data_IF_274670381194
#
_entry.id   IF_274670381194
#
_cell.length_a   1.000
_cell.length_b   1.000
_cell.length_c   1.000
_cell.angle_alpha   90.00
_cell.angle_beta   90.00
_cell.angle_gamma   90.00
#
_symmetry.space_group_name_H-M   'P 1'
#
loop_
_entity.id
_entity.type
_entity.pdbx_description
1 polymer ?
#
# COMPACT_ATOMS: atom_id res chain seq x y z
N UNK A 1 11.92 -0.40 -83.83
CA UNK A 1 11.67 1.44 -83.81
C UNK A 1 12.47 2.17 -82.90
N UNK A 2 13.25 2.53 -82.38
CA UNK A 2 14.52 4.00 -83.11
C UNK A 2 13.33 4.92 -83.39
N UNK A 3 13.34 6.17 -82.75
CA UNK A 3 14.11 6.89 -82.14
C UNK A 3 14.52 8.45 -82.51
N UNK A 4 14.59 9.17 -81.18
CA UNK A 4 15.24 10.21 -81.28
C UNK A 4 14.50 11.67 -81.93
N UNK A 5 14.71 12.91 -81.28
CA UNK A 5 15.45 13.63 -79.90
C UNK A 5 14.76 15.19 -80.14
N UNK A 6 14.85 15.86 -79.15
CA UNK A 6 15.74 16.85 -78.37
C UNK A 6 14.79 18.60 -78.79
N UNK A 7 14.57 19.03 -77.52
CA UNK A 7 15.79 19.68 -76.60
C UNK A 7 14.88 20.95 -76.21
N UNK A 8 14.85 21.19 -74.85
CA UNK A 8 15.61 22.41 -74.47
C UNK A 8 15.97 22.46 -72.89
N UNK A 9 17.16 22.43 -72.00
CA UNK A 9 17.71 22.55 -70.94
C UNK A 9 16.86 23.93 -70.43
N UNK A 10 17.16 23.75 -68.86
CA UNK A 10 17.59 24.92 -68.05
C UNK A 10 17.55 25.04 -66.23
N UNK A 11 18.61 24.83 -65.83
CA UNK A 11 18.82 24.49 -64.33
C UNK A 11 18.30 25.73 -63.70
N UNK A 12 18.63 25.39 -62.13
CA UNK A 12 19.01 25.99 -60.94
C UNK A 12 18.28 27.38 -60.36
N UNK A 13 17.71 27.62 -59.33
CA UNK A 13 18.33 28.45 -58.05
C UNK A 13 18.39 29.79 -57.80
N UNK A 14 17.89 30.30 -56.87
CA UNK A 14 18.01 31.33 -55.89
C UNK A 14 17.86 32.88 -55.65
N UNK A 15 17.48 33.23 -54.91
CA UNK A 15 17.46 34.89 -54.23
C UNK A 15 17.20 36.19 -55.30
N UNK A 16 16.57 36.68 -54.49
CA UNK A 16 16.90 37.57 -53.47
C UNK A 16 15.50 38.53 -53.32
N UNK A 17 15.43 39.14 -51.99
CA UNK A 17 15.11 40.39 -51.56
C UNK A 17 15.25 40.55 -50.75
N UNK A 18 16.68 41.20 -49.42
CA UNK A 18 16.95 41.94 -48.88
C UNK A 18 16.20 43.29 -48.84
N UNK A 19 15.87 43.58 -48.19
CA UNK A 19 15.45 45.44 -48.02
C UNK A 19 15.90 45.55 -46.06
N UNK A 20 17.23 45.53 -45.91
CA UNK A 20 16.65 46.25 -44.12
C UNK A 20 17.17 47.77 -44.01
N UNK A 21 16.30 48.71 -43.06
CA UNK A 21 16.77 49.24 -42.61
C UNK A 21 15.63 49.91 -41.35
N UNK A 22 16.22 50.17 -40.29
CA UNK A 22 15.37 49.77 -38.55
C UNK A 22 14.06 51.62 -38.92
N UNK A 23 13.84 51.78 -37.62
CA UNK A 23 12.62 51.48 -36.93
C UNK A 23 12.00 52.62 -36.71
N UNK A 24 10.77 52.78 -36.72
CA UNK A 24 9.31 53.37 -36.14
C UNK A 24 9.63 52.65 -35.11
N UNK A 25 9.39 53.80 -33.57
CA UNK A 25 8.80 53.16 -32.13
C UNK A 25 7.24 53.20 -32.14
N UNK A 26 7.39 52.14 -31.27
CA UNK A 26 5.89 51.72 -30.98
C UNK A 26 4.98 52.39 -30.58
N UNK A 27 3.55 53.06 -30.61
CA UNK A 27 2.24 52.69 -29.59
C UNK A 27 2.14 51.25 -29.13
N UNK A 28 2.29 50.69 -27.60
CA UNK A 28 1.60 50.24 -27.32
C UNK A 28 0.04 49.35 -27.45
N UNK A 29 0.18 48.88 -28.58
CA UNK A 29 -1.10 47.39 -27.75
C UNK A 29 -0.97 46.65 -27.20
N UNK A 30 -1.33 45.95 -26.07
CA UNK A 30 -1.51 45.61 -24.73
C UNK A 30 -2.01 44.18 -25.69
N UNK A 31 -1.19 43.23 -25.72
CA UNK A 31 -1.56 41.61 -25.95
C UNK A 31 -2.46 41.21 -25.01
N UNK A 32 -3.80 41.02 -25.02
CA UNK A 32 -4.71 40.11 -24.07
C UNK A 32 -3.76 39.24 -23.99
N UNK A 33 -3.17 38.62 -23.24
CA UNK A 33 -2.76 37.65 -22.87
C UNK A 33 -3.77 36.71 -22.85
N UNK A 34 -3.58 35.57 -23.83
CA UNK A 34 -4.94 34.66 -23.79
C UNK A 34 -4.85 33.85 -22.31
N UNK A 35 -5.96 33.59 -21.40
CA UNK A 35 -5.37 32.95 -20.31
C UNK A 35 -4.56 31.77 -20.40
N UNK A 36 -3.59 31.09 -19.71
CA UNK A 36 -2.86 30.03 -19.90
C UNK A 36 -4.17 28.80 -19.52
N UNK A 37 -4.31 27.45 -20.02
CA UNK A 37 -5.18 26.67 -19.62
C UNK A 37 -5.00 26.35 -18.30
N UNK A 38 -6.44 26.27 -17.67
CA UNK A 38 -6.31 26.43 -16.28
C UNK A 38 -5.56 25.16 -16.15
N UNK A 39 -4.57 25.20 -14.90
CA UNK A 39 -3.31 24.42 -14.36
C UNK A 39 -4.84 23.96 -13.54
N UNK A 40 -4.45 22.25 -13.98
CA UNK A 40 -5.20 21.33 -13.27
C UNK A 40 -4.87 21.50 -12.05
N UNK A 41 -5.68 20.94 -10.72
CA UNK A 41 -5.28 21.19 -9.72
C UNK A 41 -4.03 20.32 -9.55
N UNK A 42 -2.75 21.03 -8.71
CA UNK A 42 -1.67 20.43 -8.57
C UNK A 42 -1.77 18.68 -7.60
N UNK A 43 -1.32 18.04 -7.99
CA UNK A 43 -1.94 16.64 -6.90
C UNK A 43 -1.37 16.93 -5.71
N UNK A 44 -2.75 16.86 -4.93
CA UNK A 44 -2.58 17.50 -3.70
C UNK A 44 -1.79 16.45 -2.88
N UNK A 45 -0.79 16.47 -2.75
CA UNK A 45 0.21 15.35 -1.80
C UNK A 45 -1.09 15.06 -0.79
N UNK A 46 -1.12 14.16 -1.06
CA UNK A 46 -2.00 13.26 0.27
C UNK A 46 -0.75 12.63 1.45
N UNK A 47 -1.17 13.28 2.84
CA UNK A 47 0.19 12.81 3.64
C UNK A 47 0.02 11.38 3.68
N UNK A 48 1.33 11.14 3.80
CA UNK A 48 1.62 9.39 4.04
C UNK A 48 0.83 9.32 5.68
N UNK A 49 -0.04 8.67 6.03
CA UNK A 49 -0.60 8.08 6.73
C UNK A 49 0.31 7.77 7.62
N UNK A 50 1.59 6.99 7.54
CA UNK A 50 2.69 7.20 8.24
C UNK A 50 3.80 7.90 8.11
N UNK A 51 3.25 9.25 8.89
CA UNK A 51 4.52 9.95 9.38
C UNK A 51 5.40 9.06 10.35
N UNK A 52 6.46 8.25 9.76
CA UNK A 52 7.46 8.25 10.46
C UNK A 52 8.48 9.75 9.89
N UNK A 53 9.03 9.99 11.03
CA UNK A 53 9.86 10.96 10.80
C UNK A 53 11.19 9.83 10.74
N UNK A 54 12.15 10.01 10.04
CA UNK A 54 13.41 9.57 9.29
C UNK A 54 14.18 10.12 9.33
N UNK A 55 15.45 10.25 9.65
CA UNK A 55 16.39 10.29 9.39
C UNK A 55 17.48 10.49 7.99
N UNK A 56 18.18 11.40 7.63
CA UNK A 56 18.26 10.48 5.98
C UNK A 56 19.15 9.38 5.98
N UNK A 57 20.04 9.02 7.24
CA UNK A 57 20.64 7.42 7.15
C UNK A 57 19.40 6.49 7.47
N UNK A 58 18.68 7.01 8.02
CA UNK A 58 17.47 5.70 8.63
C UNK A 58 16.91 5.89 7.21
N UNK A 59 16.94 6.59 6.41
CA UNK A 59 16.45 6.54 4.59
C UNK A 59 17.54 5.38 3.98
N UNK A 60 18.41 5.81 3.96
CA UNK A 60 19.18 4.98 3.24
C UNK A 60 19.50 3.90 3.84
N UNK A 61 19.47 3.28 5.19
CA UNK A 61 18.93 2.09 5.48
C UNK A 61 17.71 1.54 4.94
N UNK A 62 16.61 2.28 5.28
CA UNK A 62 15.46 1.55 4.73
C UNK A 62 15.57 1.15 3.34
N UNK A 63 15.94 1.70 2.36
CA UNK A 63 16.06 1.50 0.97
C UNK A 63 17.12 0.52 0.79
N UNK A 64 18.12 0.56 1.61
CA UNK A 64 19.06 -0.97 1.35
C UNK A 64 18.37 -1.90 1.87
N UNK A 65 17.73 -2.10 2.70
CA UNK A 65 16.58 -3.20 3.59
C UNK A 65 15.87 -3.42 2.72
N UNK A 66 15.06 -2.93 2.16
CA UNK A 66 14.21 -2.95 0.98
C UNK A 66 14.55 -3.35 -0.09
N UNK A 67 15.82 -3.21 -1.08
CA UNK A 67 15.82 -3.76 -1.79
C UNK A 67 16.80 -5.28 -1.56
N UNK A 68 16.84 -5.74 -0.25
CA UNK A 68 17.52 -6.79 0.13
C UNK A 68 16.47 -7.80 0.83
N UNK A 69 15.64 -7.11 0.96
CA UNK A 69 14.03 -7.80 1.20
C UNK A 69 13.08 -8.01 0.31
N UNK A 70 13.03 -7.18 -0.96
CA UNK A 70 12.58 -7.51 -1.92
C UNK A 70 13.16 -8.50 -2.79
N UNK A 71 14.66 -8.32 -3.10
CA UNK A 71 15.07 -9.98 -3.64
C UNK A 71 15.20 -11.16 -2.89
N UNK A 72 15.12 -11.08 -1.67
CA UNK A 72 14.77 -12.28 -0.94
C UNK A 72 13.25 -12.57 -0.78
N UNK A 73 12.97 -11.69 -0.93
CA UNK A 73 11.19 -12.03 -1.12
C UNK A 73 10.60 -12.89 -3.04
N UNK A 74 11.21 -12.27 -3.75
CA UNK A 74 11.52 -12.47 -5.39
C UNK A 74 11.95 -13.86 -5.31
N UNK A 75 13.15 -14.27 -4.41
CA UNK A 75 13.88 -15.49 -4.86
C UNK A 75 12.87 -16.83 -3.61
N UNK A 76 12.26 -16.22 -2.72
CA UNK A 76 11.75 -17.30 -2.01
C UNK A 76 9.60 -17.70 -2.41
N UNK A 77 9.61 -16.44 -3.88
CA UNK A 77 8.84 -16.08 -4.30
C UNK A 77 7.14 -16.95 -4.30
N UNK A 78 7.22 -16.15 -2.96
CA UNK A 78 5.82 -16.51 -1.88
C UNK A 78 4.77 -16.26 -2.77
N UNK A 79 3.72 -17.17 -2.94
CA UNK A 79 2.31 -16.44 -3.52
C UNK A 79 1.44 -16.84 -3.10
N UNK A 80 0.10 -15.61 -2.97
CA UNK A 80 -1.04 -15.85 -2.64
C UNK A 80 -1.83 -16.82 -3.07
N UNK A 81 -2.89 -17.90 -2.61
CA UNK A 81 -2.79 -18.62 -3.07
C UNK A 81 -4.68 -17.78 -4.06
N UNK A 82 -5.03 -17.04 -2.94
CA UNK A 82 -6.52 -16.22 -3.28
C UNK A 82 -6.21 -14.86 -3.23
N UNK A 83 -6.85 -14.09 -3.61
CA UNK A 83 -6.54 -12.35 -3.60
C UNK A 83 -7.90 -11.94 -2.94
N UNK A 84 -8.41 -11.03 -2.15
CA UNK A 84 -9.58 -10.74 -2.22
C UNK A 84 -10.04 -9.61 -2.35
N UNK A 85 -11.45 -9.17 -2.80
CA UNK A 85 -11.66 -8.01 -2.93
C UNK A 85 -12.99 -7.42 -2.91
N UNK A 86 -13.79 -6.40 -2.23
CA UNK A 86 -15.14 -5.84 -1.55
C UNK A 86 -16.12 -6.19 -2.80
N UNK A 87 -17.32 -6.60 -3.00
CA UNK A 87 -18.52 -6.63 -3.66
C UNK A 87 -19.74 -6.19 -2.37
N UNK A 88 -20.49 -5.18 -4.01
CA UNK A 88 -21.65 -5.23 -3.13
C UNK A 88 -22.78 -5.62 -3.78
N UNK A 89 -23.31 -6.67 -3.01
CA UNK A 89 -23.82 -7.56 -3.20
C UNK A 89 -25.53 -7.50 -3.68
N UNK A 90 -25.87 -6.00 -3.37
CA UNK A 90 -27.44 -5.55 -4.63
C UNK A 90 -26.88 -5.24 -5.41
N UNK A 91 -25.23 -4.64 -6.06
CA UNK A 91 -24.94 -4.50 -7.66
C UNK A 91 -24.01 -5.59 -8.27
N UNK A 92 -23.62 -6.74 -7.77
CA UNK A 92 -22.82 -7.31 -8.27
C UNK A 92 -21.56 -6.92 -8.46
N UNK A 93 -21.20 -5.58 -7.88
CA UNK A 93 -19.62 -4.91 -8.70
C UNK A 93 -19.02 -4.66 -7.51
N UNK A 94 -17.93 -4.96 -8.03
CA UNK A 94 -16.55 -4.87 -7.18
C UNK A 94 -16.77 -3.40 -6.90
N UNK A 95 -15.97 -2.97 -5.31
CA UNK A 95 -16.09 -1.19 -4.73
C UNK A 95 -14.92 -1.07 -5.30
N UNK A 96 -14.80 0.32 -5.93
CA UNK A 96 -13.90 0.97 -6.98
C UNK A 96 -13.84 2.18 -6.16
N UNK A 97 -12.93 3.05 -6.21
CA UNK A 97 -12.66 4.13 -5.77
C UNK A 97 -12.86 4.76 -7.47
N UNK A 98 -13.57 5.99 -7.46
CA UNK A 98 -13.11 6.80 -9.23
C UNK A 98 -12.75 8.31 -8.52
N UNK A 99 -11.43 8.83 -9.44
CA UNK A 99 -10.97 10.07 -9.45
C UNK A 99 -12.50 11.13 -9.75
N UNK A 100 -12.46 12.40 -8.92
CA UNK A 100 -12.99 12.80 -8.95
C UNK A 100 -13.75 13.99 -9.94
N UNK A 101 -12.71 13.92 -11.18
CA UNK A 101 -13.14 13.63 -12.86
C UNK A 101 -13.52 12.14 -13.34
N UNK A 102 -13.22 11.47 -12.99
CA UNK A 102 -13.91 10.26 -13.46
C UNK A 102 -12.92 9.64 -14.55
N UNK A 103 -12.27 10.00 -14.14
CA UNK A 103 -10.88 9.28 -15.39
C UNK A 103 -10.30 8.40 -15.02
N UNK A 104 -10.01 8.08 -13.69
CA UNK A 104 -9.53 6.81 -12.90
C UNK A 104 -10.39 6.20 -11.89
N UNK A 105 -10.56 5.03 -12.37
CA UNK A 105 -11.29 3.77 -11.24
C UNK A 105 -10.55 3.00 -11.49
N UNK A 106 -9.88 2.78 -9.73
CA UNK A 106 -9.60 1.81 -8.92
C UNK A 106 -10.16 0.77 -8.42
N UNK A 107 -9.87 -0.52 -8.44
CA UNK A 107 -10.16 -1.82 -7.56
C UNK A 107 -9.64 -1.96 -6.34
N UNK A 108 -10.13 -2.45 -5.31
CA UNK A 108 -9.25 -2.39 -4.32
C UNK A 108 -9.06 -4.19 -4.04
N UNK A 109 -7.80 -4.45 -3.52
CA UNK A 109 -7.69 -5.54 -3.72
C UNK A 109 -6.90 -5.79 -2.35
N UNK A 110 -6.74 -6.94 -1.72
CA UNK A 110 -6.67 -7.37 -0.17
C UNK A 110 -5.65 -8.68 -0.54
N UNK A 111 -4.65 -8.64 0.43
CA UNK A 111 -3.97 -9.81 0.76
C UNK A 111 -4.55 -10.84 1.71
N UNK A 112 -5.70 -10.75 2.21
CA UNK A 112 -6.41 -10.99 3.38
C UNK A 112 -7.92 -10.38 3.56
N UNK A 113 -8.69 -11.65 4.12
CA UNK A 113 -10.18 -11.40 4.71
C UNK A 113 -9.94 -10.44 5.45
N UNK A 114 -9.27 -10.53 6.40
CA UNK A 114 -9.15 -9.29 7.43
C UNK A 114 -9.23 -7.59 7.37
N UNK A 115 -7.93 -7.70 6.18
CA UNK A 115 -7.64 -6.07 5.64
C UNK A 115 -9.03 -5.98 4.83
N UNK A 116 -9.61 -6.74 3.69
CA UNK A 116 -11.25 -6.50 3.23
C UNK A 116 -12.15 -6.16 4.56
N UNK A 117 -12.61 -7.13 5.08
CA UNK A 117 -12.89 -7.01 6.30
C UNK A 117 -12.83 -5.66 7.03
N UNK A 118 -11.96 -5.35 7.35
CA UNK A 118 -11.43 -4.01 8.18
C UNK A 118 -11.98 -2.53 7.67
N UNK A 119 -11.33 -3.06 6.15
CA UNK A 119 -11.71 -1.43 5.51
C UNK A 119 -13.02 -1.25 5.10
N UNK A 120 -14.09 -2.52 4.92
CA UNK A 120 -15.34 -2.27 4.78
C UNK A 120 -15.72 -1.89 5.78
N UNK A 121 -15.89 -2.18 7.47
CA UNK A 121 -16.38 -1.99 8.33
C UNK A 121 -15.85 -0.44 8.81
N UNK A 122 -14.58 -0.14 8.13
CA UNK A 122 -14.16 1.57 8.46
C UNK A 122 -14.64 2.53 7.87
N UNK A 123 -15.08 2.34 6.50
CA UNK A 123 -15.70 2.88 5.90
C UNK A 123 -17.46 2.51 5.33
N UNK A 124 -18.03 2.01 6.70
CA UNK A 124 -19.40 1.54 6.83
C UNK A 124 -20.29 1.38 5.37
N UNK A 125 -19.23 0.10 4.43
CA UNK A 125 -19.80 -0.66 3.52
C UNK A 125 -20.67 -1.72 3.79
N UNK A 126 -21.52 -1.72 3.45
CA UNK A 126 -22.41 -2.69 2.96
C UNK A 126 -22.00 -3.88 2.40
N UNK A 127 -20.54 -4.38 1.77
CA UNK A 127 -19.96 -4.66 0.96
C UNK A 127 -19.42 -6.20 2.13
N UNK A 128 -19.38 -7.25 0.80
CA UNK A 128 -18.94 -8.51 1.18
C UNK A 128 -17.55 -9.22 0.67
N UNK A 129 -16.42 -9.68 1.38
CA UNK A 129 -15.32 -10.18 0.77
C UNK A 129 -15.56 -11.40 -0.12
N UNK A 130 -15.05 -10.93 -1.79
CA UNK A 130 -14.92 -12.13 -2.54
C UNK A 130 -13.49 -12.48 -2.63
N UNK A 131 -13.30 -13.72 -3.21
CA UNK A 131 -12.19 -14.26 -3.70
C UNK A 131 -11.76 -14.69 -5.15
N UNK A 132 -10.86 -14.42 -5.49
CA UNK A 132 -10.03 -14.56 -6.62
C UNK A 132 -8.78 -15.54 -6.80
N UNK A 133 -9.43 -16.35 -7.33
CA UNK A 133 -7.86 -17.57 -6.98
C UNK A 133 -6.56 -17.42 -8.26
N UNK A 134 -5.50 -17.32 -7.60
CA UNK A 134 -4.42 -16.40 -8.56
C UNK A 134 -4.42 -16.71 -9.84
N UNK A 135 -4.36 -17.85 -10.15
CA UNK A 135 -4.66 -18.67 -11.08
C UNK A 135 -5.86 -18.28 -12.43
N UNK A 136 -6.31 -17.35 -11.75
CA UNK A 136 -7.93 -17.06 -12.24
C UNK A 136 -7.92 -15.57 -12.57
N UNK A 137 -6.78 -15.04 -11.98
CA UNK A 137 -6.87 -13.38 -11.75
C UNK A 137 -6.65 -12.27 -13.59
N UNK A 138 -6.06 -13.33 -14.12
CA UNK A 138 -5.72 -12.59 -15.49
C UNK A 138 -7.24 -12.84 -16.19
N UNK A 139 -7.95 -13.61 -16.12
CA UNK A 139 -9.52 -13.61 -16.90
C UNK A 139 -10.27 -12.72 -15.86
N UNK A 140 -10.16 -12.48 -14.23
CA UNK A 140 -10.72 -11.54 -13.95
C UNK A 140 -10.95 -10.27 -14.44
N UNK A 141 -9.53 -10.22 -14.61
CA UNK A 141 -8.93 -8.41 -14.99
C UNK A 141 -8.94 -7.65 -16.05
N UNK A 142 -9.49 -9.12 -17.10
CA UNK A 142 -10.23 -8.86 -18.06
C UNK A 142 -12.05 -8.11 -18.11
N UNK A 143 -12.75 -8.81 -17.13
CA UNK A 143 -13.74 -8.29 -16.71
C UNK A 143 -13.95 -7.37 -15.92
N UNK A 144 -12.85 -7.05 -15.26
CA UNK A 144 -12.82 -5.33 -14.56
C UNK A 144 -12.27 -4.74 -15.19
N UNK A 145 -11.66 -4.62 -16.37
CA UNK A 145 -11.26 -3.74 -17.30
C UNK A 145 -12.38 -3.31 -18.50
N UNK A 146 -12.62 -4.39 -18.79
CA UNK A 146 -14.55 -4.19 -19.87
C UNK A 146 -15.24 -3.51 -18.44
N UNK A 147 -15.26 -3.79 -17.62
CA UNK A 147 -15.78 -2.59 -16.75
C UNK A 147 -15.26 -1.32 -16.08
N UNK A 148 -14.32 -1.12 -17.14
CA UNK A 148 -13.70 0.25 -16.72
C UNK A 148 -13.24 0.64 -15.92
N UNK A 149 -12.42 -0.41 -14.78
CA UNK A 149 -11.64 -0.24 -13.99
C UNK A 149 -10.12 -0.10 -14.44
N UNK A 150 -9.23 0.99 -14.41
CA UNK A 150 -7.99 1.02 -14.70
C UNK A 150 -7.35 0.69 -14.25
N UNK A 151 -7.12 0.54 -12.55
CA UNK A 151 -5.73 0.91 -12.19
C UNK A 151 -6.84 0.02 -10.55
N UNK A 152 -5.13 -0.66 -9.70
CA UNK A 152 -5.77 -1.37 -8.93
C UNK A 152 -4.74 -0.55 -7.41
N UNK A 153 -5.34 -0.83 -6.43
CA UNK A 153 -4.93 -0.42 -4.66
C UNK A 153 -4.57 -1.88 -4.40
N UNK A 154 -3.22 -2.15 -3.74
CA UNK A 154 -3.34 -3.02 -3.28
C UNK A 154 -3.52 -2.75 -1.30
N UNK A 155 -4.08 -3.63 -0.42
CA UNK A 155 -4.37 -3.14 0.98
C UNK A 155 -4.30 -1.96 1.39
N UNK A 156 -5.09 -1.43 0.67
CA UNK A 156 -5.72 0.17 1.15
C UNK A 156 -6.07 0.36 2.67
N UNK A 157 -5.47 0.99 3.31
CA UNK A 157 -5.40 1.89 5.07
C UNK A 157 -6.64 1.50 4.81
N UNK A 158 -7.11 0.95 6.39
CA UNK A 158 -8.54 1.12 6.97
C UNK A 158 -9.34 2.38 6.81
N UNK A 159 -8.47 3.14 7.47
CA UNK A 159 -8.98 4.40 8.11
C UNK A 159 -9.03 5.53 7.13
N UNK A 160 -7.60 5.99 6.13
CA UNK A 160 -7.05 6.59 5.52
C UNK A 160 -7.47 6.55 3.72
N UNK A 161 -7.11 5.42 3.50
CA UNK A 161 -7.74 4.91 1.87
C UNK A 161 -6.54 4.96 1.52
N UNK A 162 -5.35 5.17 1.71
CA UNK A 162 -3.99 5.34 1.42
C UNK A 162 -3.82 4.03 1.02
N UNK A 163 -3.21 3.89 -0.46
CA UNK A 163 -2.18 2.52 -0.50
C UNK A 163 -1.58 3.07 -2.08
N UNK A 164 -0.14 2.47 -2.34
CA UNK A 164 -0.35 2.24 -3.50
C UNK A 164 -0.90 1.89 -4.90
N UNK A 165 -1.13 2.98 -5.95
CA UNK A 165 -1.99 2.22 -7.42
C UNK A 165 -1.33 1.72 -8.43
N UNK A 166 -1.75 0.41 -8.84
CA UNK A 166 -0.87 -0.12 -10.01
C UNK A 166 -1.87 -0.20 -10.91
N UNK A 167 -1.32 -0.18 -11.91
CA UNK A 167 -2.21 -0.38 -13.65
C UNK A 167 -2.63 -1.61 -13.51
N UNK A 168 -4.18 -1.72 -14.23
CA UNK A 168 -5.23 -3.00 -13.81
C UNK A 168 -4.12 -3.99 -14.89
N UNK A 169 -3.72 -3.90 -15.88
CA UNK A 169 -3.25 -4.01 -17.08
C UNK A 169 -2.19 -5.22 -16.26
N UNK A 170 -1.42 -5.38 -15.52
CA UNK A 170 -0.13 -5.68 -14.46
C UNK A 170 -0.96 -6.71 -13.55
N UNK A 171 -2.67 -7.05 -13.50
CA UNK A 171 -2.99 -8.51 -12.98
C UNK A 171 -3.29 -9.46 -14.38
N UNK A 172 -3.13 -9.25 -15.20
CA UNK A 172 -3.15 -9.87 -16.76
C UNK A 172 -1.80 -10.76 -16.99
N UNK A 173 -0.81 -10.29 -15.96
CA UNK A 173 0.39 -11.37 -15.89
C UNK A 173 0.49 -11.78 -14.81
N UNK A 174 0.93 -12.84 -14.02
CA UNK A 174 1.36 -13.61 -12.65
C UNK A 174 2.67 -12.51 -12.31
N UNK A 175 4.02 -12.98 -13.40
CA UNK A 175 4.62 -11.88 -13.10
C UNK A 175 4.53 -10.75 -12.35
N UNK A 176 4.35 -9.54 -13.66
CA UNK A 176 3.95 -8.10 -13.03
C UNK A 176 3.18 -8.17 -11.57
N UNK A 177 1.59 -9.26 -11.44
CA UNK A 177 1.02 -8.86 -10.45
C UNK A 177 1.98 -9.19 -8.96
N UNK A 178 2.40 -10.20 -9.12
CA UNK A 178 3.68 -10.89 -8.01
C UNK A 178 4.54 -9.95 -7.69
N UNK A 179 5.02 -9.00 -8.56
CA UNK A 179 6.22 -7.97 -8.00
C UNK A 179 5.65 -7.12 -7.73
N UNK A 180 4.10 -6.13 -7.82
CA UNK A 180 3.25 -5.63 -7.48
C UNK A 180 3.33 -5.80 -5.79
N UNK A 181 2.92 -7.19 -5.94
CA UNK A 181 2.26 -7.78 -4.62
C UNK A 181 3.77 -7.73 -3.24
N UNK A 182 4.67 -8.28 -4.04
CA UNK A 182 5.53 -8.42 -3.70
C UNK A 182 6.38 -6.57 -2.99
N UNK A 183 5.93 -5.71 -3.56
CA UNK A 183 6.03 -4.51 -3.10
C UNK A 183 5.60 -4.13 -2.11
N UNK A 184 4.20 -4.25 -2.29
CA UNK A 184 3.36 -3.91 -1.25
C UNK A 184 3.80 -4.64 0.70
N UNK A 185 4.35 -6.12 -0.07
CA UNK A 185 4.03 -6.74 1.19
C UNK A 185 5.67 -6.77 2.39
N UNK A 186 6.74 -6.22 1.19
CA UNK A 186 7.94 -5.91 1.64
C UNK A 186 7.86 -4.33 2.64
N UNK A 187 7.13 -3.57 1.74
CA UNK A 187 6.77 -2.20 2.54
C UNK A 187 5.80 -1.80 3.85
N UNK A 188 5.25 -3.36 3.84
CA UNK A 188 4.42 -3.50 4.90
C UNK A 188 5.05 -3.78 6.06
N UNK A 189 6.25 -4.52 5.68
CA UNK A 189 6.72 -5.54 6.77
C UNK A 189 8.43 -4.54 6.97
N UNK A 190 8.72 -3.61 6.14
CA UNK A 190 9.36 -2.89 6.52
C UNK A 190 8.99 -1.67 7.47
N UNK A 191 7.96 -0.89 7.51
CA UNK A 191 7.43 -0.05 7.85
C UNK A 191 6.88 -0.87 9.45
N UNK A 192 6.37 -1.69 9.25
CA UNK A 192 5.42 -2.40 10.32
C UNK A 192 7.18 -2.98 10.99
N UNK A 193 7.95 -3.03 11.10
CA UNK A 193 9.30 -4.03 11.44
C UNK A 193 10.08 -2.34 12.24
N UNK A 194 9.97 -1.17 11.83
CA UNK A 194 10.43 -0.24 12.26
C UNK A 194 9.79 0.28 13.47
N UNK A 195 8.34 0.31 13.29
CA UNK A 195 7.20 0.61 14.46
C UNK A 195 7.80 -0.85 15.58
N UNK A 196 7.75 -2.03 15.60
CA UNK A 196 7.79 -3.03 16.38
C UNK A 196 8.99 -2.87 16.89
N UNK A 197 10.27 -2.34 16.24
CA UNK A 197 11.76 -2.54 17.10
C UNK A 197 11.39 -1.01 18.06
N UNK A 198 10.57 -0.28 17.37
CA UNK A 198 10.92 0.61 18.72
C UNK A 198 9.58 0.46 19.75
N UNK A 199 8.50 -0.20 19.55
CA UNK A 199 7.87 -0.93 20.77
C UNK A 199 8.40 -1.46 21.39
N UNK A 200 9.65 -3.04 20.85
CA UNK A 200 10.64 -3.48 21.58
C UNK A 200 11.48 -2.76 22.76
N UNK A 201 11.88 -1.67 21.77
CA UNK A 201 13.12 -0.83 22.78
C UNK A 201 12.28 0.13 23.90
N UNK A 202 11.55 0.09 24.24
CA UNK A 202 10.46 0.52 24.80
C UNK A 202 9.23 0.01 25.66
N UNK A 203 9.50 -1.27 25.96
CA UNK A 203 8.43 -2.14 26.47
C UNK A 203 7.74 -1.98 27.87
N UNK A 204 8.86 -1.34 28.06
CA UNK A 204 8.50 -0.75 29.41
C UNK A 204 7.40 0.54 29.38
N UNK A 205 7.49 1.17 28.81
CA UNK A 205 6.07 2.40 28.31
C UNK A 205 5.20 1.92 27.38
N UNK A 206 4.03 1.26 28.44
CA UNK A 206 2.91 0.40 27.99
C UNK A 206 2.18 1.32 27.03
N UNK A 207 2.15 2.84 27.77
CA UNK A 207 1.46 3.60 26.82
C UNK A 207 1.78 4.23 25.42
N UNK A 208 3.53 3.92 25.08
CA UNK A 208 3.77 4.24 24.01
C UNK A 208 3.72 2.90 22.80
N UNK A 209 3.91 2.08 23.76
CA UNK A 209 3.93 0.71 22.55
C UNK A 209 2.52 0.49 22.64
N UNK A 210 0.99 0.42 23.17
CA UNK A 210 -0.06 0.47 22.95
C UNK A 210 -0.35 1.46 21.75
N UNK A 211 -0.32 2.36 21.69
CA UNK A 211 -0.23 3.37 20.81
C UNK A 211 0.48 3.47 19.45
N UNK A 212 1.26 2.89 19.62
CA UNK A 212 2.25 2.43 18.10
C UNK A 212 1.68 0.90 17.60
N UNK A 213 0.92 0.32 18.77
CA UNK A 213 0.18 -0.95 17.87
C UNK A 213 -0.91 -0.69 17.70
N UNK A 214 -1.44 0.35 18.12
CA UNK A 214 -3.03 0.70 17.85
C UNK A 214 -2.42 1.44 16.58
N UNK A 215 -1.75 2.18 15.70
CA UNK A 215 -1.44 2.63 15.02
C UNK A 215 -0.85 2.22 13.64
N UNK A 216 -0.34 1.07 14.14
CA UNK A 216 -0.05 -0.15 13.24
C UNK A 216 -0.98 -1.15 12.35
N UNK A 217 -1.73 -1.21 13.70
CA UNK A 217 -3.47 -2.07 13.06
C UNK A 217 -4.35 -0.90 12.59
N UNK A 218 -4.41 0.49 12.77
CA UNK A 218 -5.44 1.11 11.94
C UNK A 218 -4.90 1.26 11.04
N UNK A 219 -3.49 1.61 10.02
CA UNK A 219 -3.18 2.15 9.29
C UNK A 219 -1.76 1.67 8.37
N UNK A 220 -1.61 0.10 8.83
CA UNK A 220 -0.50 -0.66 8.17
C UNK A 220 -0.81 -2.27 8.09
N UNK A 221 -1.24 -2.46 9.28
CA UNK A 221 -0.92 -4.16 9.25
C UNK A 221 -2.14 -4.51 9.98
N UNK A 222 -3.66 -4.46 9.64
CA UNK A 222 -4.65 -5.04 10.74
C UNK A 222 -4.77 -6.75 10.51
N UNK A 223 -4.38 -7.17 9.50
CA UNK A 223 -4.14 -8.44 9.66
C UNK A 223 -3.36 -9.14 10.39
N UNK A 224 -2.43 -8.56 11.32
CA UNK A 224 -1.33 -9.42 11.56
C UNK A 224 -1.89 -9.89 13.20
N UNK A 225 -2.58 -11.28 13.70
CA UNK A 225 -2.98 -11.29 14.68
C UNK A 225 -2.04 -10.87 15.95
N UNK A 226 -0.74 -10.93 16.05
CA UNK A 226 0.38 -10.51 17.44
C UNK A 226 0.02 -9.09 17.40
N UNK A 227 -0.30 -8.30 16.55
CA UNK A 227 -0.93 -7.03 16.96
C UNK A 227 -1.67 -6.98 17.80
N UNK A 228 -3.04 -7.35 17.22
CA UNK A 228 -4.26 -7.34 18.13
C UNK A 228 -3.63 -8.30 19.47
N UNK A 229 -3.17 -9.32 19.55
CA UNK A 229 -2.61 -9.91 20.95
C UNK A 229 -1.65 -8.97 21.61
N UNK A 230 -1.12 -8.18 21.23
CA UNK A 230 -0.37 -7.25 22.29
C UNK A 230 -0.78 -5.83 22.63
N UNK A 231 -1.69 -5.54 21.84
CA UNK A 231 -3.00 -4.70 22.35
C UNK A 231 -3.32 -4.90 23.49
N UNK A 232 -4.49 -6.04 23.03
CA UNK A 232 -5.29 -6.97 24.37
C UNK A 232 -4.32 -6.57 25.50
N UNK A 233 -3.32 -7.09 25.11
CA UNK A 233 -2.11 -7.38 26.57
C UNK A 233 -1.99 -5.76 27.23
N UNK A 234 -1.68 -5.26 26.52
CA UNK A 234 -1.61 -4.09 27.43
C UNK A 234 -2.52 -3.20 27.90
N UNK A 235 -3.67 -3.17 26.71
CA UNK A 235 -4.83 -2.45 27.37
C UNK A 235 -5.26 -3.01 28.42
N UNK A 236 -5.58 -4.63 28.71
CA UNK A 236 -5.30 -5.33 29.77
C UNK A 236 -4.76 -4.83 31.33
N UNK A 237 -3.62 -4.93 30.98
CA UNK A 237 -2.58 -4.34 31.99
C UNK A 237 -2.20 -2.69 32.37
N UNK A 238 -3.23 -2.16 31.84
CA UNK A 238 -3.73 -0.76 31.63
C UNK A 238 -5.06 -0.38 32.81
N UNK A 239 -5.79 -2.01 32.62
CA UNK A 239 -7.17 -1.63 33.25
C UNK A 239 -8.13 -0.85 32.20
N UNK A 240 -8.24 -1.16 30.88
CA UNK A 240 -8.74 -0.94 29.58
C UNK A 240 -9.65 -2.12 29.56
N UNK A 241 -10.65 -2.50 29.90
CA UNK A 241 -11.23 -3.80 29.81
C UNK A 241 -11.88 -3.92 28.77
N UNK A 242 -12.72 -2.56 28.28
CA UNK A 242 -13.28 -1.92 26.79
C UNK A 242 -11.99 -2.40 25.81
N UNK A 243 -10.82 -2.10 25.77
CA UNK A 243 -9.89 -1.85 24.46
C UNK A 243 -9.46 -3.69 24.61
N UNK A 244 -9.32 -3.77 25.69
CA UNK A 244 -8.78 -5.23 26.00
C UNK A 244 -9.80 -6.25 25.12
N UNK A 245 -11.05 -6.17 25.86
CA UNK A 245 -12.04 -7.08 25.34
C UNK A 245 -12.27 -7.24 23.73
N UNK A 246 -12.25 -5.91 23.08
CA UNK A 246 -12.45 -5.56 21.87
C UNK A 246 -11.10 -6.44 20.90
N UNK A 247 -10.00 -6.14 21.09
CA UNK A 247 -8.74 -6.79 20.94
C UNK A 247 -8.92 -8.14 20.72
N UNK A 248 -9.12 -8.90 21.97
CA UNK A 248 -9.34 -10.38 22.13
C UNK A 248 -10.50 -10.51 21.19
N UNK A 249 -11.25 -9.87 20.72
CA UNK A 249 -13.01 -10.59 20.05
C UNK A 249 -11.90 -10.40 18.31
N UNK A 250 -11.07 -8.97 18.42
CA UNK A 250 -10.38 -9.52 16.84
C UNK A 250 -9.39 -10.55 16.64
N UNK A 251 -8.45 -10.84 17.87
CA UNK A 251 -7.70 -11.58 17.83
C UNK A 251 -8.33 -13.08 18.05
N UNK A 252 -9.40 -13.33 18.29
CA UNK A 252 -10.18 -15.28 17.93
C UNK A 252 -10.23 -15.21 16.78
N UNK A 253 -10.72 -13.98 16.15
CA UNK A 253 -11.65 -14.18 14.50
C UNK A 253 -10.18 -14.67 13.72
N UNK A 254 -9.14 -14.62 14.10
CA UNK A 254 -7.81 -15.40 13.30
C UNK A 254 -8.19 -16.99 13.38
N UNK A 255 -8.40 -16.96 14.62
CA UNK A 255 -9.10 -19.07 14.39
C UNK A 255 -8.06 -19.69 15.49
N UNK A 256 -8.52 -21.15 15.22
CA UNK A 256 -8.07 -21.94 16.88
C UNK A 256 -6.72 -21.61 17.36
N UNK A 257 -5.85 -21.17 16.78
CA UNK A 257 -4.24 -21.09 16.99
C UNK A 257 -4.23 -19.41 18.15
N UNK A 258 -5.43 -18.66 18.15
CA UNK A 258 -5.07 -17.64 19.14
C UNK A 258 -6.52 -17.66 19.87
N UNK A 259 -7.44 -18.28 19.91
CA UNK A 259 -8.82 -18.57 20.71
C UNK A 259 -7.98 -18.99 22.52
N UNK A 260 -8.71 -18.03 23.28
CA UNK A 260 -8.18 -18.10 24.52
C UNK A 260 -7.09 -18.42 24.94
N UNK A 261 -5.87 -17.61 24.30
CA UNK A 261 -4.63 -17.10 23.78
C UNK A 261 -4.53 -15.69 24.97
N UNK A 262 -5.38 -14.78 25.42
CA UNK A 262 -5.34 -14.11 26.43
C UNK A 262 -7.03 -14.19 26.86
N UNK A 263 -6.79 -14.07 28.22
CA UNK A 263 -8.07 -14.29 28.98
C UNK A 263 -8.75 -12.98 29.41
N UNK A 264 -10.19 -12.71 29.15
CA UNK A 264 -10.91 -11.14 29.29
C UNK A 264 -10.60 -11.01 30.36
N UNK A 265 -10.70 -11.65 31.74
CA UNK A 265 -10.93 -11.31 33.32
C UNK A 265 -10.15 -12.40 34.09
N UNK A 266 -9.06 -12.49 33.90
CA UNK A 266 -8.17 -13.36 35.01
C UNK A 266 -8.09 -12.97 36.22
N UNK A 267 -8.29 -13.99 37.07
CA UNK A 267 -8.42 -13.77 38.79
C UNK A 267 -6.59 -13.82 39.56
N UNK A 268 -5.94 -14.45 38.84
CA UNK A 268 -4.39 -13.91 39.12
C UNK A 268 -3.81 -13.42 37.85
N UNK A 269 -3.32 -12.35 38.00
CA UNK A 269 -1.89 -11.49 37.12
C UNK A 269 -0.83 -12.68 36.48
N UNK A 270 -0.77 -13.37 37.29
CA UNK A 270 0.10 -14.57 36.77
C UNK A 270 -0.10 -16.23 36.31
N UNK A 271 -1.25 -16.35 36.18
CA UNK A 271 -1.96 -17.44 35.60
C UNK A 271 -1.82 -17.25 33.92
N UNK A 272 -2.19 -18.49 33.65
CA UNK A 272 -1.61 -18.46 31.66
C UNK A 272 -2.31 -17.87 31.11
N UNK A 273 -2.57 -17.13 30.47
CA UNK A 273 -3.23 -15.84 29.20
C UNK A 273 -3.63 -15.31 29.94
N UNK A 274 -3.18 -14.34 31.03
CA UNK A 274 -3.16 -13.06 31.65
C UNK A 274 -2.72 -11.98 30.89
N UNK A 275 -2.98 -10.77 30.60
CA UNK A 275 -2.41 -9.53 29.72
C UNK A 275 -0.83 -9.77 30.50
N UNK A 276 -0.19 -9.97 31.45
CA UNK A 276 0.75 -9.85 31.84
C UNK A 276 1.56 -11.13 31.22
N UNK A 277 1.21 -12.17 31.55
CA UNK A 277 1.96 -13.50 31.33
C UNK A 277 2.14 -13.70 29.63
N UNK A 278 0.80 -13.01 28.67
CA UNK A 278 0.81 -13.43 27.54
C UNK A 278 1.67 -12.46 26.34
N UNK A 279 2.26 -11.21 27.26
CA UNK A 279 3.02 -10.28 26.48
C UNK A 279 4.45 -11.34 25.94
N UNK A 280 5.08 -11.79 26.85
CA UNK A 280 6.65 -12.80 26.23
C UNK A 280 6.22 -13.44 25.03
N UNK A 281 5.04 -14.05 25.07
CA UNK A 281 4.73 -15.03 23.96
C UNK A 281 4.44 -13.97 22.86
N UNK A 282 3.34 -13.23 22.85
CA UNK A 282 3.04 -11.66 21.93
C UNK A 282 4.25 -11.18 21.51
N UNK A 283 4.99 -10.71 22.38
CA UNK A 283 6.34 -10.16 21.33
C UNK A 283 6.81 -10.96 20.51
N UNK A 284 7.51 -12.55 20.97
CA UNK A 284 8.37 -12.88 20.29
C UNK A 284 7.37 -13.22 18.97
N UNK A 285 5.97 -13.42 19.00
CA UNK A 285 5.29 -13.86 17.67
C UNK A 285 5.12 -12.70 16.35
N UNK A 286 5.31 -11.48 17.53
CA UNK A 286 5.49 -10.18 16.68
C UNK A 286 6.46 -9.81 16.20
N UNK A 287 7.59 -9.54 16.80
CA UNK A 287 8.94 -9.80 15.86
C UNK A 287 9.25 -11.20 15.25
N UNK A 288 8.88 -12.02 15.35
CA UNK A 288 8.12 -12.73 14.21
C UNK A 288 7.99 -12.85 12.78
N UNK A 289 6.85 -12.18 13.12
CA UNK A 289 5.97 -12.01 11.89
C UNK A 289 6.75 -11.16 11.23
N UNK A 290 7.29 -9.64 11.58
CA UNK A 290 8.26 -8.88 10.78
C UNK A 290 9.65 -9.69 10.42
N UNK A 291 10.09 -10.67 10.73
CA UNK A 291 11.48 -11.24 10.78
C UNK A 291 12.11 -10.67 11.20
N UNK A 292 12.11 -10.32 12.48
CA UNK A 292 12.84 -9.53 13.29
C UNK A 292 13.72 -10.49 13.94
N UNK A 293 13.56 -11.27 14.36
CA UNK A 293 14.31 -12.86 14.81
C UNK A 293 15.10 -13.52 14.20
N UNK A 294 14.68 -13.41 12.98
CA UNK A 294 15.02 -14.45 11.71
C UNK A 294 16.09 -13.45 10.79
N UNK A 295 17.14 -12.61 11.78
CA UNK A 295 18.64 -12.14 11.19
C UNK A 295 19.31 -13.68 11.68
N UNK A 296 20.02 -13.79 10.59
CA UNK A 296 21.53 -13.88 11.28
C UNK A 296 22.40 -13.59 11.34
N UNK A 297 22.53 -13.47 13.02
CA UNK A 297 23.62 -12.66 13.52
C UNK A 297 24.97 -13.88 12.64
N UNK A 298 25.25 -12.72 12.30
CA UNK A 298 26.89 -12.74 11.51
C UNK A 298 27.34 -12.30 12.77
N UNK A 299 28.25 -13.54 13.37
CA UNK A 299 29.24 -13.09 14.42
C UNK A 299 29.64 -12.30 13.79
N UNK A 300 30.07 -11.23 14.91
CA UNK A 300 30.45 -10.19 14.75
C UNK A 300 32.29 -10.67 15.26
N UNK A 301 33.02 -10.43 14.16
CA UNK A 301 34.56 -10.95 13.87
C UNK A 301 35.12 -12.13 14.31
N UNK A 302 35.33 -12.63 13.30
CA UNK A 302 36.54 -13.65 13.61
C UNK A 302 37.81 -12.89 12.48
#
# INVERSE_FOLDING_TARGET
MFGQNKSRTGNSELTSLNLSSDPVPQPQTSKESSPAPPQGPKPTLVPPCLQLAFTPEVVLFICRDFQRQFDEWVKKNPKPQVIFYLVLPQQGHPVSISSNDGSKTTLLLFGSTWMANAFAASRGLKAVTAGCRLESLPQQAEKWIAAGINSFALNPCPKCGNAPIYPVAELQSEEQFLRSFGQDAVNRRIYGGIIVRNCQARLSDQKFVRNNLERLRDHLDYGNPYVHWMIAAFAGMAGDKEASNAAIDQLEQFGPPFIGKIKRDPSDPMEPGSPVRSVAEGIVGLLASYGILNVPMKPAGD
#
